data_IF_489611120469
#
_entry.id   IF_489611120469
#
_cell.length_a   1.000
_cell.length_b   1.000
_cell.length_c   1.000
_cell.angle_alpha   90.00
_cell.angle_beta   90.00
_cell.angle_gamma   90.00
#
_symmetry.space_group_name_H-M   'P 1'
#
loop_
_entity.id
_entity.type
_entity.pdbx_description
1 polymer ?
#
# COMPACT_ATOMS: atom_id res chain seq x y z
N UNK A 1 -48.42 2.58 -1.08
CA UNK A 1 -48.46 3.23 0.06
C UNK A 1 -46.95 2.22 -0.04
N UNK A 2 -45.67 2.38 -0.60
CA UNK A 2 -44.58 1.42 0.57
C UNK A 2 -43.33 2.37 0.35
N UNK A 3 -43.30 2.21 1.85
CA UNK A 3 -42.54 2.40 3.00
C UNK A 3 -40.85 2.33 2.10
N UNK A 4 -39.82 2.69 1.83
CA UNK A 4 -38.48 2.61 1.92
C UNK A 4 -38.03 3.45 2.70
N UNK A 5 -37.29 2.35 3.93
CA UNK A 5 -36.53 2.54 5.13
C UNK A 5 -35.02 2.82 4.50
N UNK A 6 -34.98 3.94 3.94
CA UNK A 6 -33.48 4.25 3.55
C UNK A 6 -32.36 3.62 4.97
N UNK A 7 -31.81 2.24 5.35
CA UNK A 7 -31.24 2.12 6.34
C UNK A 7 -29.78 3.04 5.80
N UNK A 8 -29.44 4.18 6.36
CA UNK A 8 -28.33 4.64 5.96
C UNK A 8 -27.36 3.77 7.14
N UNK A 9 -26.30 3.20 6.51
CA UNK A 9 -24.95 2.56 7.12
C UNK A 9 -24.41 3.45 7.35
N UNK A 10 -24.44 4.04 9.08
CA UNK A 10 -23.15 4.98 8.95
C UNK A 10 -21.58 4.42 9.22
N UNK A 11 -20.96 4.51 8.26
CA UNK A 11 -19.97 3.75 7.71
C UNK A 11 -18.80 3.93 9.11
N UNK A 12 -17.99 3.76 9.99
CA UNK A 12 -16.55 3.95 10.71
C UNK A 12 -16.17 5.32 10.03
N UNK A 13 -15.72 6.09 9.88
CA UNK A 13 -14.83 6.88 9.33
C UNK A 13 -13.80 6.67 9.58
N UNK A 14 -12.66 5.96 9.25
CA UNK A 14 -10.97 5.70 10.04
C UNK A 14 -10.61 7.25 10.11
N UNK A 15 -9.80 7.35 11.34
CA UNK A 15 -8.86 8.78 11.03
C UNK A 15 -8.25 9.44 10.15
N UNK A 16 -7.98 8.28 9.16
CA UNK A 16 -7.02 8.74 7.53
C UNK A 16 -8.19 9.47 6.77
N UNK A 17 -9.88 9.46 7.00
CA UNK A 17 -10.75 9.79 6.34
C UNK A 17 -10.88 11.28 7.16
N UNK A 18 -10.37 11.81 8.04
CA UNK A 18 -10.97 12.93 8.55
C UNK A 18 -9.83 13.87 8.57
N UNK A 19 -8.04 13.01 8.60
CA UNK A 19 -7.68 13.89 7.60
C UNK A 19 -7.55 14.26 6.24
N UNK A 20 -8.37 13.30 5.17
CA UNK A 20 -8.65 13.43 4.18
C UNK A 20 -9.55 15.02 4.11
N UNK A 21 -10.70 14.60 4.67
CA UNK A 21 -11.62 15.78 4.99
C UNK A 21 -11.33 17.24 4.65
N UNK A 22 -10.31 17.16 6.16
CA UNK A 22 -10.06 18.24 6.66
C UNK A 22 -9.06 19.07 5.76
N UNK A 23 -8.29 18.46 5.13
CA UNK A 23 -7.26 18.73 3.78
C UNK A 23 -8.18 19.45 2.85
N UNK A 24 -9.01 18.81 2.16
CA UNK A 24 -10.21 18.83 1.03
C UNK A 24 -11.01 20.54 1.74
N UNK A 25 -11.54 20.59 2.59
CA UNK A 25 -11.90 21.73 3.25
C UNK A 25 -10.50 22.89 3.36
N UNK A 26 -9.92 22.47 4.24
CA UNK A 26 -8.71 23.88 3.64
C UNK A 26 -8.63 24.65 2.33
N UNK A 27 -7.94 23.35 1.38
CA UNK A 27 -8.00 23.80 0.04
C UNK A 27 -9.27 24.46 -0.78
N UNK A 28 -10.83 24.22 -0.72
CA UNK A 28 -11.27 24.36 -0.73
C UNK A 28 -11.50 26.07 -0.05
N UNK A 29 -11.79 25.95 1.22
CA UNK A 29 -11.84 27.56 1.82
C UNK A 29 -10.63 28.68 0.98
N UNK A 30 -9.47 27.40 1.25
CA UNK A 30 -8.05 29.06 0.61
C UNK A 30 -8.69 29.87 -1.09
N UNK A 31 -8.87 28.37 -1.84
CA UNK A 31 -9.62 28.62 -3.30
C UNK A 31 -10.39 30.00 -2.98
N UNK A 32 -11.21 29.51 -2.04
CA UNK A 32 -12.54 30.50 -2.48
C UNK A 32 -12.14 31.83 -1.70
N UNK A 33 -11.62 31.95 -0.66
CA UNK A 33 -10.97 33.28 -0.36
C UNK A 33 -9.27 34.07 -1.35
N UNK A 34 -8.87 33.12 -1.80
CA UNK A 34 -8.48 33.94 -3.04
C UNK A 34 -8.87 34.20 -3.89
N UNK A 35 -9.80 33.51 -4.82
CA UNK A 35 -10.86 34.15 -6.10
C UNK A 35 -11.61 34.99 -5.72
N UNK A 36 -12.20 35.43 -4.51
CA UNK A 36 -13.01 36.40 -3.94
C UNK A 36 -12.29 37.57 -4.13
N UNK A 37 -10.62 37.45 -3.65
CA UNK A 37 -9.54 38.82 -3.63
C UNK A 37 -9.13 39.03 -4.96
N UNK A 38 -8.56 38.36 -5.62
CA UNK A 38 -8.17 38.08 -6.64
C UNK A 38 -9.06 38.52 -8.10
N UNK A 39 -10.52 37.98 -8.42
CA UNK A 39 -11.05 37.65 -9.11
C UNK A 39 -12.22 38.56 -9.09
N UNK A 40 -12.01 39.16 -7.95
CA UNK A 40 -13.84 40.01 -7.37
C UNK A 40 -14.56 39.15 -7.74
N UNK A 41 -15.23 38.15 -7.73
CA UNK A 41 -15.94 37.36 -8.10
C UNK A 41 -16.99 37.03 -6.94
N UNK A 42 -18.25 37.34 -6.73
CA UNK A 42 -18.82 37.34 -5.46
C UNK A 42 -19.17 35.21 -4.93
N UNK A 43 -19.30 35.08 -5.61
CA UNK A 43 -19.33 33.96 -5.30
C UNK A 43 -18.47 32.75 -6.20
N UNK A 44 -17.39 32.48 -5.98
CA UNK A 44 -16.20 31.75 -6.89
C UNK A 44 -16.59 30.51 -6.34
N UNK A 45 -17.91 29.52 -6.51
CA UNK A 45 -18.17 28.28 -6.51
C UNK A 45 -17.51 27.36 -6.98
N UNK A 46 -17.29 27.45 -8.32
CA UNK A 46 -16.32 26.70 -9.62
C UNK A 46 -14.57 26.23 -9.00
N UNK A 47 -14.41 27.81 -8.55
CA UNK A 47 -13.26 27.14 -7.94
C UNK A 47 -12.91 26.61 -6.73
N UNK A 48 -13.71 26.93 -5.74
CA UNK A 48 -14.29 25.75 -4.75
C UNK A 48 -14.02 24.45 -4.78
N UNK A 49 -15.01 24.17 -5.82
CA UNK A 49 -15.72 22.83 -6.05
C UNK A 49 -14.34 22.34 -7.30
N UNK A 50 -13.22 22.79 -7.86
CA UNK A 50 -12.33 22.55 -8.66
C UNK A 50 -11.38 21.99 -7.25
N UNK A 51 -11.09 22.72 -6.77
CA UNK A 51 -9.96 22.59 -5.29
C UNK A 51 -10.28 21.19 -4.77
N UNK A 52 -11.93 20.95 -4.58
CA UNK A 52 -12.53 19.70 -3.29
C UNK A 52 -12.05 18.73 -4.07
N UNK A 53 -12.35 18.43 -5.58
CA UNK A 53 -12.15 17.36 -6.47
C UNK A 53 -11.24 16.77 -6.70
N UNK A 54 -10.31 17.72 -7.15
CA UNK A 54 -8.70 17.91 -7.06
C UNK A 54 -7.89 16.98 -5.96
N UNK A 55 -7.95 17.43 -4.45
CA UNK A 55 -7.52 16.74 -3.53
C UNK A 55 -7.72 15.67 -3.15
N UNK A 56 -6.64 14.56 -3.75
CA UNK A 56 -7.08 13.21 -3.18
C UNK A 56 -5.74 13.24 -2.18
N UNK A 57 -6.20 11.19 -2.14
CA UNK A 57 -4.64 11.10 -0.60
C UNK A 57 -3.58 10.64 -0.91
N UNK A 58 -3.01 11.11 -2.38
CA UNK A 58 -1.92 11.26 -2.92
C UNK A 58 -1.66 12.13 -3.94
N UNK A 59 -0.24 12.85 -3.61
CA UNK A 59 0.11 13.81 -4.63
C UNK A 59 0.01 13.45 -6.29
N UNK A 60 0.66 12.37 -6.06
CA UNK A 60 0.27 11.59 -7.63
C UNK A 60 -0.97 11.48 -8.26
N UNK A 61 -2.18 10.76 -7.33
CA UNK A 61 -3.66 10.99 -7.64
C UNK A 61 -4.34 12.66 -7.95
N UNK A 62 -3.51 12.94 -6.90
CA UNK A 62 -3.99 15.14 -7.13
C UNK A 62 -3.61 15.13 -8.63
N UNK A 63 -2.58 14.78 -9.01
CA UNK A 63 -1.78 15.66 -10.00
C UNK A 63 -2.56 14.94 -11.35
N UNK A 64 -2.54 13.22 -11.10
CA UNK A 64 -3.61 12.82 -12.19
C UNK A 64 -5.18 12.90 -12.36
N UNK A 65 -5.70 13.53 -11.06
CA UNK A 65 -7.22 14.13 -11.37
C UNK A 65 -6.96 15.76 -11.25
N UNK A 66 -6.18 16.64 -11.16
CA UNK A 66 -5.79 17.58 -11.68
C UNK A 66 -5.82 17.43 -13.35
N UNK A 67 -4.83 17.08 -13.78
CA UNK A 67 -4.79 16.50 -15.21
C UNK A 67 -5.82 16.45 -16.25
N UNK A 68 -6.69 15.21 -15.57
CA UNK A 68 -8.04 14.85 -15.91
C UNK A 68 -8.80 15.75 -16.07
N UNK A 69 -9.26 16.31 -14.62
CA UNK A 69 -10.20 17.48 -14.45
C UNK A 69 -9.66 18.53 -15.62
N UNK A 70 -8.71 19.09 -15.83
CA UNK A 70 -7.82 20.10 -16.71
C UNK A 70 -8.69 19.51 -18.15
N UNK A 71 -8.21 18.48 -18.31
CA UNK A 71 -8.19 18.04 -20.14
C UNK A 71 -10.01 18.00 -20.59
N UNK A 72 -10.50 17.44 -19.00
CA UNK A 72 -12.34 17.60 -19.06
C UNK A 72 -12.32 18.87 -19.85
N UNK A 73 -12.77 20.05 -18.72
CA UNK A 73 -12.56 21.21 -18.86
C UNK A 73 -12.19 21.82 -20.34
N UNK A 74 -11.14 21.65 -20.64
CA UNK A 74 -10.75 21.90 -21.83
C UNK A 74 -11.05 21.31 -23.16
N UNK A 75 -12.08 19.93 -23.03
CA UNK A 75 -12.23 19.66 -24.32
C UNK A 75 -13.86 20.11 -24.02
N UNK A 76 -14.54 20.34 -22.71
CA UNK A 76 -15.91 21.01 -22.92
C UNK A 76 -15.82 22.08 -23.26
N UNK A 77 -14.68 23.03 -23.33
CA UNK A 77 -14.57 24.22 -24.28
C UNK A 77 -14.68 24.56 -25.53
N UNK A 78 -13.77 23.46 -26.02
CA UNK A 78 -13.35 22.85 -27.47
C UNK A 78 -14.65 22.77 -27.94
N UNK A 79 -15.39 22.15 -27.22
CA UNK A 79 -16.41 21.55 -27.92
C UNK A 79 -17.89 22.62 -28.13
N UNK A 80 -17.93 23.61 -26.45
CA UNK A 80 -18.76 24.70 -26.77
C UNK A 80 -18.97 25.67 -27.68
N UNK A 81 -18.00 26.16 -27.72
CA UNK A 81 -17.71 27.52 -28.15
C UNK A 81 -17.81 27.52 -29.77
N UNK A 82 -17.03 26.43 -30.61
CA UNK A 82 -17.72 26.25 -32.07
C UNK A 82 -19.11 25.69 -32.42
N UNK A 83 -19.53 25.06 -31.36
CA UNK A 83 -21.39 24.92 -30.99
C UNK A 83 -21.88 25.94 -30.91
N UNK A 84 -21.89 27.05 -30.23
CA UNK A 84 -21.97 28.28 -29.56
C UNK A 84 -22.39 29.62 -30.56
N UNK A 85 -21.09 29.10 -31.35
CA UNK A 85 -20.90 30.56 -32.92
C UNK A 85 -21.72 29.91 -33.86
N UNK A 86 -21.37 28.64 -34.39
CA UNK A 86 -21.44 28.39 -35.36
C UNK A 86 -23.32 27.75 -36.15
N UNK A 87 -23.52 26.74 -34.67
CA UNK A 87 -24.96 26.20 -35.17
C UNK A 87 -25.92 27.30 -34.38
N UNK A 88 -27.14 27.60 -35.42
CA UNK A 88 -28.30 27.65 -35.06
C UNK A 88 -29.30 26.93 -35.77
N UNK A 89 -30.32 26.37 -34.88
CA UNK A 89 -31.06 27.16 -34.23
C UNK A 89 -30.08 26.51 -32.82
N UNK A 90 -30.19 27.35 -31.71
CA UNK A 90 -29.22 27.03 -30.63
C UNK A 90 -30.10 25.53 -30.05
N UNK A 91 -31.11 25.31 -29.97
CA UNK A 91 -31.47 23.93 -29.67
C UNK A 91 -30.56 22.98 -29.97
N UNK A 92 -30.21 22.84 -31.37
CA UNK A 92 -29.96 21.89 -32.04
C UNK A 92 -28.20 22.42 -31.69
N UNK A 93 -27.83 23.41 -31.65
CA UNK A 93 -26.10 23.86 -31.23
C UNK A 93 -25.92 23.05 -29.68
N UNK A 94 -26.99 23.05 -28.73
CA UNK A 94 -26.76 22.74 -27.52
C UNK A 94 -27.20 20.73 -27.40
N UNK A 95 -27.78 20.47 -28.04
CA UNK A 95 -28.34 19.08 -28.44
C UNK A 95 -26.74 18.38 -28.87
N UNK A 96 -26.25 19.27 -30.07
CA UNK A 96 -24.64 18.63 -30.38
C UNK A 96 -23.56 18.59 -29.22
N UNK A 97 -24.03 19.56 -28.69
CA UNK A 97 -22.69 19.72 -27.34
C UNK A 97 -23.25 18.71 -26.50
N UNK A 98 -24.22 18.33 -25.74
CA UNK A 98 -24.52 17.27 -25.18
C UNK A 98 -24.25 15.83 -25.80
N UNK A 99 -24.50 15.72 -26.81
CA UNK A 99 -24.34 14.42 -27.37
C UNK A 99 -22.97 14.30 -27.68
N UNK A 100 -22.32 14.91 -28.05
CA UNK A 100 -20.80 14.95 -28.30
C UNK A 100 -19.93 14.47 -26.92
N UNK A 101 -20.37 15.58 -25.85
CA UNK A 101 -19.69 15.41 -24.78
C UNK A 101 -19.42 14.70 -23.64
N UNK A 102 -21.26 13.74 -23.37
CA UNK A 102 -21.65 12.27 -23.00
C UNK A 102 -20.81 11.20 -23.34
N UNK A 103 -20.72 11.17 -24.56
CA UNK A 103 -19.69 9.97 -24.62
C UNK A 103 -18.24 9.86 -24.30
N UNK A 104 -17.73 11.36 -24.52
CA UNK A 104 -16.48 12.02 -24.47
C UNK A 104 -16.43 11.64 -23.01
N UNK A 105 -16.71 11.90 -21.93
CA UNK A 105 -17.64 11.89 -20.60
C UNK A 105 -16.61 10.48 -20.42
N UNK A 106 -17.11 9.65 -20.42
CA UNK A 106 -17.02 7.93 -20.36
C UNK A 106 -16.02 7.22 -20.93
N UNK A 107 -15.03 8.19 -21.72
CA UNK A 107 -13.63 7.60 -21.98
C UNK A 107 -13.05 7.48 -20.61
N UNK A 108 -12.28 6.03 -21.00
CA UNK A 108 -11.39 5.02 -19.60
C UNK A 108 -10.42 6.55 -19.54
N UNK A 109 -9.48 7.39 -20.50
CA UNK A 109 -8.98 8.76 -20.18
C UNK A 109 -9.29 9.52 -18.79
N UNK A 110 -10.44 9.89 -18.88
CA UNK A 110 -11.17 10.77 -17.71
C UNK A 110 -11.17 10.59 -16.14
N UNK A 111 -11.71 8.85 -16.45
CA UNK A 111 -11.78 8.26 -15.04
C UNK A 111 -12.91 9.11 -14.62
N UNK A 112 -13.00 9.22 -13.39
CA UNK A 112 -14.12 10.03 -12.10
C UNK A 112 -14.29 11.02 -12.12
N UNK A 113 -13.85 11.96 -13.43
CA UNK A 113 -13.63 13.70 -13.40
C UNK A 113 -14.19 13.39 -14.47
N UNK A 114 -14.64 12.26 -15.69
CA UNK A 114 -15.45 12.77 -16.55
C UNK A 114 -16.85 13.32 -17.03
N UNK A 115 -17.36 13.32 -15.39
CA UNK A 115 -18.57 14.64 -15.41
C UNK A 115 -18.59 15.81 -15.95
N UNK A 116 -16.95 16.28 -15.79
CA UNK A 116 -17.12 17.76 -15.98
C UNK A 116 -17.24 18.05 -16.90
N UNK A 117 -16.74 17.33 -18.06
CA UNK A 117 -16.63 17.72 -19.41
C UNK A 117 -17.92 18.13 -19.81
N UNK A 118 -19.47 17.43 -19.82
CA UNK A 118 -20.22 18.03 -19.40
C UNK A 118 -20.92 19.20 -19.54
N UNK A 119 -20.79 19.16 -18.05
CA UNK A 119 -21.26 20.60 -17.20
C UNK A 119 -20.35 21.58 -17.72
N UNK A 120 -19.12 21.56 -17.64
CA UNK A 120 -18.36 22.55 -18.30
C UNK A 120 -18.33 22.78 -19.79
N UNK A 121 -18.92 22.13 -20.54
CA UNK A 121 -19.54 22.06 -22.17
C UNK A 121 -20.39 23.08 -22.75
N UNK A 122 -21.81 22.67 -21.05
CA UNK A 122 -23.11 22.96 -21.20
C UNK A 122 -23.23 24.66 -20.68
N UNK A 123 -22.07 25.22 -19.88
CA UNK A 123 -21.92 26.12 -19.35
C UNK A 123 -21.06 26.96 -20.20
N UNK A 124 -19.90 26.47 -20.63
CA UNK A 124 -19.66 27.50 -21.63
C UNK A 124 -20.51 27.76 -22.92
N UNK A 125 -21.35 27.03 -23.36
CA UNK A 125 -22.17 27.08 -24.41
C UNK A 125 -23.10 28.31 -24.29
N UNK A 126 -23.48 28.39 -23.00
CA UNK A 126 -24.95 29.13 -22.72
C UNK A 126 -23.88 30.52 -22.31
N UNK A 127 -22.62 30.48 -21.73
CA UNK A 127 -22.37 32.00 -21.22
C UNK A 127 -21.82 32.45 -22.87
N UNK A 128 -21.20 31.84 -23.90
CA UNK A 128 -20.64 32.27 -25.46
C UNK A 128 -21.99 32.66 -25.86
N UNK A 129 -23.32 31.90 -26.05
CA UNK A 129 -24.78 32.28 -26.51
C UNK A 129 -25.09 33.54 -25.67
N UNK A 130 -24.98 33.76 -24.68
CA UNK A 130 -25.43 34.83 -24.53
C UNK A 130 -24.56 36.21 -23.56
N UNK A 131 -23.90 36.15 -24.47
CA UNK A 131 -22.27 37.08 -25.09
C UNK A 131 -21.87 37.68 -23.70
N UNK A 132 -21.70 36.85 -22.98
CA UNK A 132 -20.51 37.10 -21.54
C UNK A 132 -19.80 36.38 -21.59
N UNK A 133 -18.17 37.10 -22.28
CA UNK A 133 -17.28 36.08 -22.80
C UNK A 133 -16.17 36.64 -21.42
N UNK A 134 -16.60 37.64 -20.61
CA UNK A 134 -15.45 38.46 -19.68
C UNK A 134 -15.83 37.37 -18.21
N UNK A 135 -17.38 36.72 -18.08
CA UNK A 135 -17.97 35.73 -17.05
C UNK A 135 -17.36 34.40 -17.52
N UNK A 136 -16.70 33.99 -18.99
CA UNK A 136 -16.35 32.64 -19.20
C UNK A 136 -14.87 32.87 -18.30
N UNK A 137 -14.16 34.34 -19.08
CA UNK A 137 -12.50 34.09 -18.44
C UNK A 137 -12.70 34.25 -17.07
N UNK A 138 -13.84 34.76 -16.41
CA UNK A 138 -13.52 34.61 -14.51
C UNK A 138 -13.62 33.07 -14.48
N UNK A 139 -14.58 32.35 -14.91
CA UNK A 139 -15.15 31.02 -14.68
C UNK A 139 -13.70 30.30 -14.98
N UNK A 140 -13.12 30.47 -15.99
CA UNK A 140 -11.62 28.90 -16.36
C UNK A 140 -10.26 29.99 -15.22
N UNK A 141 -10.80 30.89 -15.20
CA UNK A 141 -9.32 31.41 -13.85
C UNK A 141 -9.88 30.92 -12.47
N UNK A 142 -11.04 31.40 -12.23
CA UNK A 142 -11.69 30.18 -10.94
C UNK A 142 -10.95 28.67 -11.54
N UNK A 143 -11.79 27.48 -12.48
CA UNK A 143 -10.96 26.41 -12.60
C UNK A 143 -9.58 26.24 -12.48
N UNK A 144 -9.01 27.31 -12.59
CA UNK A 144 -6.90 27.48 -12.84
C UNK A 144 -6.73 27.46 -11.26
N UNK A 145 -6.90 28.62 -10.56
CA UNK A 145 -7.00 28.76 -9.39
C UNK A 145 -7.61 27.48 -8.32
N UNK A 146 -8.36 26.66 -8.71
CA UNK A 146 -8.73 26.32 -7.98
C UNK A 146 -8.05 24.45 -8.12
N UNK A 147 -7.71 23.96 -9.23
CA UNK A 147 -6.50 23.50 -9.68
C UNK A 147 -5.59 23.70 -9.09
N UNK A 148 -4.73 24.87 -9.16
CA UNK A 148 -3.40 25.22 -8.41
C UNK A 148 -3.62 25.64 -7.14
N UNK A 149 -4.33 25.55 -6.24
CA UNK A 149 -4.64 25.67 -5.01
C UNK A 149 -4.41 24.42 -4.34
N UNK A 150 -5.38 23.36 -4.87
CA UNK A 150 -5.79 21.91 -4.96
C UNK A 150 -4.12 21.31 -4.82
N UNK A 151 -3.60 21.59 -5.98
CA UNK A 151 -2.30 21.15 -5.91
C UNK A 151 -1.35 21.42 -5.04
N UNK A 152 -1.17 22.72 -4.33
CA UNK A 152 -0.78 23.37 -3.67
C UNK A 152 -0.85 22.93 -2.12
N UNK A 153 -2.08 22.93 -1.72
CA UNK A 153 -2.37 22.14 -0.76
C UNK A 153 -2.54 20.53 -0.23
N UNK A 154 -2.41 20.01 -1.32
CA UNK A 154 -1.97 18.85 -1.42
C UNK A 154 -0.50 18.48 -1.42
N UNK A 155 0.62 19.18 -1.88
CA UNK A 155 2.06 19.19 -1.74
C UNK A 155 2.40 19.95 -0.65
N UNK A 156 2.08 21.16 -0.08
CA UNK A 156 2.32 21.73 1.46
C UNK A 156 1.81 21.34 2.56
N UNK A 157 0.33 20.62 2.69
CA UNK A 157 -0.39 19.84 3.57
C UNK A 157 -0.24 18.78 3.71
N UNK A 158 1.36 18.33 3.01
CA UNK A 158 1.77 16.61 3.04
C UNK A 158 3.41 16.54 3.94
N UNK A 159 3.09 16.35 4.94
CA UNK A 159 3.65 15.74 5.84
C UNK A 159 3.02 14.20 5.96
N UNK A 160 2.59 13.64 5.39
CA UNK A 160 2.21 12.88 5.45
C UNK A 160 2.63 11.56 4.82
N UNK A 161 3.70 11.12 5.37
CA UNK A 161 4.63 10.03 4.94
C UNK A 161 3.77 8.13 5.66
N UNK A 162 3.20 8.18 4.60
CA UNK A 162 2.59 6.62 4.90
C UNK A 162 3.53 5.86 5.61
N UNK A 163 4.57 6.10 5.25
CA UNK A 163 5.88 5.08 6.13
C UNK A 163 5.13 4.83 7.48
N UNK A 164 4.71 5.40 8.46
CA UNK A 164 4.26 4.59 9.44
C UNK A 164 2.75 3.54 9.60
N UNK A 165 2.37 3.85 8.59
CA UNK A 165 0.80 2.79 8.51
C UNK A 165 2.16 1.72 7.33
N UNK A 166 2.82 1.98 6.48
CA UNK A 166 3.49 0.67 6.10
C UNK A 166 4.53 0.15 7.58
N UNK A 167 5.09 0.90 8.04
CA UNK A 167 5.59 -0.20 9.19
C UNK A 167 4.60 -0.89 10.05
N UNK A 168 3.60 0.09 10.65
CA UNK A 168 2.49 -0.86 11.32
C UNK A 168 2.35 -1.82 10.72
N UNK A 169 1.76 -1.89 9.12
CA UNK A 169 0.78 -3.03 8.28
C UNK A 169 2.21 -4.22 8.11
N UNK A 170 3.87 -3.73 8.29
CA UNK A 170 4.64 -4.57 8.27
C UNK A 170 5.15 -5.60 9.45
N UNK A 171 5.15 -4.52 10.86
CA UNK A 171 5.06 -4.85 11.93
C UNK A 171 3.92 -6.16 12.59
N UNK A 172 2.50 -5.52 11.51
CA UNK A 172 1.38 -6.52 12.21
C UNK A 172 1.54 -8.24 10.88
N UNK A 173 2.13 -7.99 10.41
CA UNK A 173 2.49 -9.18 9.49
C UNK A 173 3.68 -10.02 9.57
N UNK A 174 4.78 -9.35 10.59
CA UNK A 174 5.58 -10.23 11.28
C UNK A 174 5.30 -10.86 12.04
N UNK A 175 4.94 -10.00 13.35
CA UNK A 175 4.00 -10.06 14.12
C UNK A 175 3.17 -11.70 14.27
N UNK A 176 2.19 -12.02 13.15
CA UNK A 176 1.41 -12.56 12.68
C UNK A 176 2.21 -13.69 12.04
N UNK A 177 2.91 -13.41 11.26
CA UNK A 177 3.98 -14.39 10.98
C UNK A 177 4.56 -15.70 11.93
N UNK A 178 5.29 -14.72 12.88
CA UNK A 178 5.75 -15.29 13.94
C UNK A 178 4.80 -16.21 15.10
N UNK A 179 3.63 -15.04 15.30
CA UNK A 179 2.60 -16.47 15.91
C UNK A 179 2.50 -17.63 15.18
N UNK A 180 2.18 -17.56 14.04
CA UNK A 180 1.89 -18.96 13.24
C UNK A 180 2.78 -19.98 13.20
N UNK A 181 3.98 -19.05 13.38
CA UNK A 181 5.44 -20.34 13.46
C UNK A 181 5.14 -20.90 14.91
N UNK A 182 5.07 -19.93 15.44
CA UNK A 182 4.57 -20.56 17.44
C UNK A 182 3.80 -21.43 17.55
N UNK A 183 2.71 -20.94 16.68
CA UNK A 183 1.25 -22.33 16.54
C UNK A 183 1.64 -23.26 16.03
N UNK A 184 2.55 -23.97 14.87
CA UNK A 184 2.87 -24.64 14.32
C UNK A 184 3.83 -25.20 15.21
N UNK A 185 4.79 -24.52 15.77
CA UNK A 185 5.58 -25.21 16.97
C UNK A 185 4.81 -26.31 18.02
N UNK A 186 3.74 -25.39 18.74
CA UNK A 186 2.69 -25.69 19.42
C UNK A 186 1.97 -26.94 19.51
N UNK A 187 1.56 -27.03 17.88
CA UNK A 187 1.00 -28.05 16.62
C UNK A 187 1.57 -28.91 16.78
N UNK A 188 3.05 -29.21 16.23
CA UNK A 188 3.98 -30.07 16.46
C UNK A 188 4.74 -30.95 17.99
N UNK A 189 4.21 -29.60 18.89
CA UNK A 189 4.94 -30.34 20.17
C UNK A 189 3.40 -31.18 20.92
N UNK A 190 2.49 -30.61 20.48
CA UNK A 190 1.76 -31.37 21.40
C UNK A 190 0.80 -32.26 20.48
N UNK A 191 1.33 -32.82 19.21
CA UNK A 191 0.95 -33.60 18.49
C UNK A 191 -0.65 -33.11 17.85
N UNK A 192 -0.85 -32.14 18.07
CA UNK A 192 -2.44 -31.87 17.02
C UNK A 192 -1.86 -31.06 15.75
N UNK A 193 -3.17 -31.19 15.02
CA UNK A 193 -3.38 -30.78 13.63
C UNK A 193 -2.95 -29.35 13.63
N UNK A 194 -2.03 -28.36 12.99
CA UNK A 194 -2.00 -26.84 12.61
C UNK A 194 -3.68 -26.14 12.91
N UNK A 195 -4.48 -26.55 12.05
CA UNK A 195 -5.46 -26.05 11.92
C UNK A 195 -6.69 -25.89 13.24
N UNK A 196 -6.26 -27.26 14.42
CA UNK A 196 -6.87 -27.13 15.27
C UNK A 196 -6.27 -25.99 16.59
N UNK A 197 -4.90 -25.66 16.52
CA UNK A 197 -4.48 -24.51 17.17
C UNK A 197 -4.52 -23.05 16.42
N UNK A 198 -4.52 -23.00 15.12
CA UNK A 198 -4.24 -21.92 14.63
C UNK A 198 -5.55 -21.31 13.88
N UNK A 199 -6.70 -22.43 14.26
CA UNK A 199 -7.97 -22.47 13.48
C UNK A 199 -7.99 -22.40 12.55
N UNK A 200 -8.83 -22.73 11.45
CA UNK A 200 -9.12 -22.82 9.89
C UNK A 200 -8.80 -21.89 9.05
N UNK A 201 -8.92 -20.77 9.34
CA UNK A 201 -8.94 -19.36 8.31
C UNK A 201 -7.59 -18.90 8.27
N UNK A 202 -6.64 -19.57 8.76
CA UNK A 202 -5.15 -19.14 9.56
C UNK A 202 -4.42 -18.55 7.82
N UNK A 203 -4.10 -19.80 6.98
CA UNK A 203 -3.71 -19.20 5.85
C UNK A 203 -4.47 -18.29 5.52
N UNK A 204 -5.35 -17.83 5.22
CA UNK A 204 -6.18 -16.61 4.55
C UNK A 204 -5.70 -15.13 5.67
N UNK A 205 -6.11 -15.77 6.81
CA UNK A 205 -5.63 -14.52 7.45
C UNK A 205 -4.23 -13.78 7.21
N UNK A 206 -3.10 -14.81 6.67
CA UNK A 206 -1.71 -14.58 6.68
C UNK A 206 -1.77 -13.70 5.35
N UNK A 207 -2.49 -14.36 4.42
CA UNK A 207 -2.67 -13.94 2.63
C UNK A 207 -2.87 -12.33 2.48
N UNK A 208 -4.09 -12.15 3.54
CA UNK A 208 -4.80 -11.03 3.90
C UNK A 208 -3.86 -9.93 4.33
N UNK A 209 -3.26 -10.24 5.59
CA UNK A 209 -1.67 -9.78 6.16
C UNK A 209 -1.03 -8.80 5.41
N UNK A 210 -0.63 -10.09 4.00
CA UNK A 210 0.79 -10.19 3.15
C UNK A 210 0.07 -9.11 2.35
N UNK A 211 -0.75 -9.31 1.54
CA UNK A 211 -1.58 -8.33 0.38
C UNK A 211 -1.56 -6.48 0.75
N UNK A 212 -2.35 -6.73 2.62
CA UNK A 212 -1.98 -5.22 3.29
C UNK A 212 -0.82 -4.38 3.00
N UNK A 213 -0.09 -5.56 3.76
CA UNK A 213 1.46 -4.96 3.86
C UNK A 213 2.13 -5.09 2.36
N UNK A 214 1.63 -5.36 1.39
CA UNK A 214 2.30 -5.13 0.03
C UNK A 214 1.57 -3.89 -0.29
N UNK A 215 0.54 -3.72 -0.39
CA UNK A 215 -0.06 -2.33 -0.87
C UNK A 215 0.38 -1.32 -0.20
N UNK A 216 0.61 -1.47 1.91
CA UNK A 216 0.84 0.20 2.29
C UNK A 216 2.08 0.14 2.07
N UNK A 217 3.25 -0.69 1.39
CA UNK A 217 4.65 -0.14 1.45
C UNK A 217 4.99 0.12 -0.07
N UNK A 218 3.81 -0.20 -1.51
CA UNK A 218 4.24 -0.08 -2.35
C UNK A 218 3.45 1.78 -2.85
N UNK A 219 2.28 1.96 -1.51
CA UNK A 219 1.48 3.67 -1.54
C UNK A 219 2.75 4.30 -1.19
N UNK A 220 3.06 3.69 -0.11
CA UNK A 220 4.27 4.77 0.65
C UNK A 220 5.82 4.78 -0.06
N UNK A 221 6.27 3.72 -0.77
CA UNK A 221 6.82 4.06 -2.05
C UNK A 221 6.98 5.18 -2.97
N UNK A 222 5.64 4.94 -3.62
CA UNK A 222 5.37 6.18 -4.54
C UNK A 222 5.07 7.29 -3.60
N UNK A 223 4.47 7.32 -2.89
CA UNK A 223 4.89 9.00 -1.73
C UNK A 223 6.16 9.54 -1.55
N UNK A 224 6.57 8.86 -1.10
CA UNK A 224 8.75 8.85 -1.00
C UNK A 224 8.95 9.44 -2.26
N UNK A 225 8.91 8.85 -3.41
CA UNK A 225 9.55 8.81 -4.62
C UNK A 225 9.13 10.54 -5.00
N UNK A 226 7.84 11.15 -5.01
CA UNK A 226 7.22 12.24 -5.42
C UNK A 226 7.10 13.13 -4.23
N UNK A 227 8.00 12.94 -2.80
CA UNK A 227 7.89 14.11 -2.09
C UNK A 227 8.93 15.05 -2.75
N UNK A 228 8.62 16.62 -2.43
CA UNK A 228 9.77 17.55 -2.66
C UNK A 228 10.51 17.74 -1.72
N UNK A 229 10.01 17.23 -0.40
CA UNK A 229 10.48 17.59 1.18
C UNK A 229 11.71 16.43 1.44
N UNK A 230 12.94 17.40 1.34
CA UNK A 230 14.46 16.62 1.56
C UNK A 230 14.48 15.78 2.86
N UNK A 231 13.73 15.93 3.91
CA UNK A 231 14.00 15.20 5.32
C UNK A 231 12.88 14.20 5.52
N UNK A 232 12.09 13.93 4.59
CA UNK A 232 11.84 12.29 4.02
C UNK A 232 12.46 11.10 3.95
N UNK A 233 13.46 11.88 2.74
CA UNK A 233 14.57 11.15 2.04
C UNK A 233 15.94 10.33 3.10
N UNK A 234 15.63 11.33 4.62
CA UNK A 234 16.88 10.97 5.42
C UNK A 234 16.72 10.34 6.51
N UNK A 235 14.81 10.08 6.62
CA UNK A 235 14.74 8.56 7.50
C UNK A 235 15.13 7.34 7.05
N UNK A 236 15.69 6.86 7.59
CA UNK A 236 16.35 5.23 7.43
C UNK A 236 15.17 4.60 7.06
N UNK A 237 15.02 4.30 5.61
CA UNK A 237 13.32 3.48 5.07
C UNK A 237 13.73 1.82 5.29
N UNK A 238 13.32 1.67 6.34
CA UNK A 238 13.58 0.39 6.55
C UNK A 238 12.97 -1.24 6.24
N UNK A 239 11.50 -0.11 5.20
CA UNK A 239 10.40 -0.55 4.19
C UNK A 239 11.07 -0.83 2.91
N UNK A 240 12.33 -1.80 2.64
CA UNK A 240 13.03 -2.23 1.12
C UNK A 240 12.00 -3.36 0.93
N UNK A 241 12.54 -3.35 -0.42
CA UNK A 241 11.16 -3.70 -0.92
C UNK A 241 11.83 -5.61 -0.97
N UNK A 242 13.18 -5.21 -0.80
CA UNK A 242 14.01 -6.76 -0.08
C UNK A 242 13.35 -7.25 1.38
N UNK A 243 13.13 -6.79 1.93
CA UNK A 243 12.10 -7.13 2.98
C UNK A 243 11.00 -7.46 3.03
N UNK A 244 9.79 -6.84 1.81
CA UNK A 244 8.94 -7.15 1.81
C UNK A 244 9.39 -9.07 1.10
N UNK A 245 9.93 -9.16 -0.25
CA UNK A 245 9.72 -10.39 -0.90
C UNK A 245 10.20 -11.21 0.05
N UNK A 246 11.35 -10.99 1.22
CA UNK A 246 11.53 -11.89 2.03
C UNK A 246 10.39 -12.47 2.90
N UNK A 247 9.73 -11.40 3.90
CA UNK A 247 8.70 -12.02 4.07
C UNK A 247 7.40 -13.08 3.50
N UNK A 248 7.31 -12.10 2.11
CA UNK A 248 6.47 -13.09 1.07
C UNK A 248 7.32 -14.17 0.89
N UNK A 249 8.45 -14.53 1.05
CA UNK A 249 8.90 -15.84 0.54
C UNK A 249 8.43 -17.06 2.17
N UNK A 250 9.33 -15.76 3.55
CA UNK A 250 9.08 -16.67 4.47
C UNK A 250 7.44 -17.62 4.76
N UNK A 251 6.22 -16.50 4.22
CA UNK A 251 4.96 -16.53 3.94
C UNK A 251 4.96 -17.83 3.82
N UNK A 252 5.34 -18.14 2.27
CA UNK A 252 5.06 -19.23 1.07
C UNK A 252 5.44 -20.45 2.01
N UNK A 253 6.48 -20.36 2.71
CA UNK A 253 7.07 -21.92 3.00
C UNK A 253 6.60 -21.89 4.54
N UNK A 254 6.14 -20.99 5.22
CA UNK A 254 5.23 -21.26 6.52
C UNK A 254 4.12 -21.78 6.23
N UNK A 255 3.12 -21.35 5.19
CA UNK A 255 2.03 -21.87 4.76
C UNK A 255 2.36 -23.71 4.08
N UNK A 256 3.41 -23.83 3.43
CA UNK A 256 3.60 -25.54 2.41
C UNK A 256 4.25 -25.78 3.78
N UNK A 257 5.10 -25.53 4.51
CA UNK A 257 5.01 -26.65 5.89
C UNK A 257 3.75 -26.87 7.22
N UNK A 258 2.92 -25.93 6.77
CA UNK A 258 1.68 -25.52 7.83
C UNK A 258 0.90 -26.92 7.18
N UNK A 259 0.78 -26.88 5.80
CA UNK A 259 -0.15 -28.03 5.01
C UNK A 259 0.53 -29.53 4.88
N UNK A 260 1.63 -29.29 4.86
CA UNK A 260 2.41 -30.88 5.20
C UNK A 260 2.46 -31.35 6.81
N UNK A 261 1.99 -30.74 7.53
CA UNK A 261 1.97 -30.62 9.26
C UNK A 261 -0.05 -31.45 9.22
N UNK A 262 -0.44 -30.55 8.47
CA UNK A 262 -2.14 -30.59 8.44
C UNK A 262 -2.20 -31.94 7.85
N UNK A 263 -1.68 -32.54 6.65
CA UNK A 263 -2.02 -34.01 6.23
C UNK A 263 -1.48 -35.03 6.97
N UNK A 264 -0.53 -34.87 7.85
CA UNK A 264 0.02 -35.94 9.04
C UNK A 264 -0.84 -36.62 9.77
N UNK A 265 -0.97 -37.83 9.30
CA UNK A 265 -1.72 -38.58 10.53
C UNK A 265 -1.64 -38.33 12.14
N UNK A 266 -2.69 -37.99 12.77
CA UNK A 266 -2.82 -37.46 13.88
C UNK A 266 -2.73 -38.82 14.28
N UNK A 267 -1.49 -39.16 15.38
CA UNK A 267 -0.82 -40.33 15.78
C UNK A 267 -1.85 -40.40 16.98
N UNK A 268 -3.34 -41.77 16.40
CA UNK A 268 -3.86 -41.55 17.66
C UNK A 268 -3.98 -43.01 18.58
N UNK A 269 -3.66 -42.64 20.08
CA UNK A 269 -3.91 -43.48 20.97
C UNK A 269 -2.35 -43.97 21.50
N UNK A 270 -2.27 -44.29 22.82
CA UNK A 270 -0.87 -44.77 23.44
C UNK A 270 -1.52 -46.11 23.65
N UNK A 271 -0.69 -47.30 22.81
CA UNK A 271 -1.07 -48.39 22.54
C UNK A 271 -0.05 -49.26 21.94
N UNK A 272 0.28 -49.07 20.35
CA UNK A 272 0.77 -49.16 19.65
C UNK A 272 2.39 -49.05 19.95
N UNK A 273 2.87 -49.91 20.35
CA UNK A 273 4.48 -50.53 20.42
C UNK A 273 4.78 -51.02 18.93
N UNK A 274 5.29 -49.46 18.60
CA UNK A 274 6.15 -49.86 17.14
C UNK A 274 7.26 -48.81 17.32
N UNK A 275 8.70 -49.22 16.84
CA UNK A 275 9.96 -48.24 16.27
C UNK A 275 9.41 -47.14 15.84
N UNK A 276 8.26 -46.77 15.60
CA UNK A 276 8.43 -45.57 14.58
C UNK A 276 7.64 -44.36 15.34
N UNK A 277 6.70 -44.72 16.61
CA UNK A 277 6.60 -43.59 17.58
C UNK A 277 7.93 -42.77 18.24
N UNK A 278 8.75 -43.78 18.25
CA UNK A 278 9.93 -43.72 19.40
C UNK A 278 10.80 -42.65 18.24
N UNK A 279 11.09 -42.69 17.08
CA UNK A 279 11.53 -42.04 16.16
C UNK A 279 10.79 -40.54 15.90
N UNK A 280 9.28 -40.66 15.84
CA UNK A 280 8.72 -39.31 15.94
C UNK A 280 8.78 -38.72 16.88
N UNK A 281 9.32 -39.17 18.35
CA UNK A 281 9.68 -38.05 19.80
C UNK A 281 10.93 -37.67 19.47
N UNK A 282 11.91 -38.17 18.71
CA UNK A 282 12.98 -37.30 18.77
C UNK A 282 12.77 -35.85 17.47
N UNK A 283 11.94 -36.54 16.52
CA UNK A 283 12.23 -35.09 15.95
C UNK A 283 11.08 -33.58 16.06
N UNK A 284 10.05 -34.23 16.58
CA UNK A 284 8.99 -33.26 17.36
C UNK A 284 9.22 -32.31 17.86
N UNK A 285 10.87 -32.02 19.24
CA UNK A 285 11.04 -31.30 20.48
C UNK A 285 11.93 -30.37 19.37
N UNK A 286 12.70 -30.74 18.78
CA UNK A 286 13.61 -30.44 17.97
C UNK A 286 13.56 -29.26 16.94
N UNK A 287 11.98 -29.99 16.22
CA UNK A 287 11.95 -28.94 15.52
C UNK A 287 10.94 -28.14 15.47
N UNK A 288 10.28 -28.45 16.86
CA UNK A 288 9.37 -26.86 17.27
C UNK A 288 10.36 -26.39 17.78
N UNK A 289 11.58 -26.04 18.74
CA UNK A 289 12.52 -25.70 18.80
C UNK A 289 12.98 -24.30 17.79
N UNK A 290 13.34 -25.47 16.82
CA UNK A 290 13.86 -24.67 15.44
C UNK A 290 12.29 -23.65 14.93
N UNK A 291 11.08 -23.84 15.05
CA UNK A 291 10.45 -23.28 14.60
C UNK A 291 10.26 -22.31 15.48
N UNK A 292 10.74 -21.92 16.95
CA UNK A 292 10.27 -21.01 17.71
C UNK A 292 11.75 -19.95 17.28
N UNK A 293 12.66 -20.45 17.19
CA UNK A 293 14.03 -19.58 16.84
C UNK A 293 13.86 -19.22 15.90
N UNK A 294 13.01 -19.71 14.66
CA UNK A 294 12.92 -19.02 13.27
C UNK A 294 11.20 -17.84 13.66
N UNK A 295 10.89 -18.25 14.54
CA UNK A 295 9.26 -17.33 14.63
C UNK A 295 10.03 -15.87 15.37
N UNK A 296 11.77 -15.82 16.35
CA UNK A 296 12.10 -15.20 17.13
C UNK A 296 13.03 -14.06 15.65
N UNK A 297 13.44 -14.36 14.94
CA UNK A 297 14.27 -14.16 13.35
C UNK A 297 13.50 -13.51 12.41
N UNK A 298 11.91 -13.89 12.26
CA UNK A 298 10.56 -13.03 11.48
C UNK A 298 10.38 -11.94 12.26
N UNK A 299 10.34 -11.99 13.34
CA UNK A 299 9.71 -10.65 14.66
C UNK A 299 10.57 -10.14 14.17
N UNK A 300 12.15 -9.72 14.36
CA UNK A 300 13.32 -9.01 14.57
C UNK A 300 13.56 -9.10 13.35
N UNK A 301 13.51 -9.43 11.88
CA UNK A 301 13.93 -9.10 11.02
C UNK A 301 12.93 -7.53 10.27
N UNK A 302 13.87 -6.40 10.43
CA UNK A 302 13.55 -4.94 10.43
C UNK A 302 14.31 -4.64 8.83
N UNK A 303 15.17 -4.72 8.18
CA UNK A 303 15.87 -4.58 6.93
C UNK A 303 17.00 -3.75 8.03
N UNK A 304 18.38 -4.86 7.61
CA UNK A 304 19.59 -4.43 8.20
C UNK A 304 20.38 -5.65 8.60
N UNK A 305 20.64 -5.36 9.92
CA UNK A 305 21.35 -6.62 10.65
C UNK A 305 20.36 -7.87 10.90
N UNK A 306 20.97 -9.05 10.67
CA UNK A 306 20.67 -10.35 10.82
C UNK A 306 20.10 -11.16 12.38
N UNK A 307 18.99 -11.05 12.97
CA UNK A 307 18.79 -11.27 14.08
C UNK A 307 19.50 -12.03 14.80
N UNK A 308 20.07 -12.15 16.18
CA UNK A 308 21.58 -12.36 16.99
C UNK A 308 21.37 -14.30 16.86
N UNK A 309 19.74 -14.49 16.90
CA UNK A 309 19.38 -15.89 17.00
C UNK A 309 19.35 -16.66 15.65
N UNK A 310 19.86 -15.85 14.56
CA UNK A 310 19.58 -16.66 13.14
C UNK A 310 20.98 -17.52 13.13
N UNK A 311 22.12 -17.13 13.57
CA UNK A 311 23.71 -18.50 13.87
C UNK A 311 23.09 -19.32 14.23
N UNK A 312 22.01 -19.29 15.55
CA UNK A 312 21.61 -20.37 16.67
C UNK A 312 20.83 -21.20 15.65
N UNK A 313 19.69 -20.71 15.47
CA UNK A 313 18.69 -21.51 14.60
C UNK A 313 19.55 -22.38 13.12
N UNK A 314 20.42 -21.87 12.21
CA UNK A 314 21.20 -22.74 11.43
C UNK A 314 21.94 -23.81 11.99
N UNK A 315 22.56 -23.39 12.85
CA UNK A 315 23.38 -24.58 14.10
C UNK A 315 22.24 -25.92 14.51
N UNK A 316 21.16 -24.84 14.97
CA UNK A 316 20.37 -26.29 14.93
C UNK A 316 19.15 -26.99 14.18
N UNK A 317 19.33 -26.36 12.52
CA UNK A 317 18.61 -26.84 11.56
C UNK A 317 19.77 -28.06 10.68
N UNK A 318 21.46 -27.61 11.46
CA UNK A 318 22.00 -28.44 10.53
C UNK A 318 22.35 -29.66 11.59
N UNK A 319 22.38 -29.55 12.83
CA UNK A 319 22.30 -31.05 13.58
C UNK A 319 20.87 -31.87 13.39
N UNK A 320 19.79 -31.02 12.77
CA UNK A 320 18.61 -31.42 12.54
C UNK A 320 18.76 -32.40 11.34
N UNK A 321 19.08 -32.22 10.51
CA UNK A 321 19.31 -32.61 9.17
C UNK A 321 20.59 -33.19 8.82
N UNK A 322 21.90 -33.21 9.42
CA UNK A 322 22.64 -34.05 9.57
C UNK A 322 22.87 -35.20 9.31
N UNK A 323 23.78 -36.11 9.22
CA UNK A 323 23.92 -37.55 8.87
C UNK A 323 24.15 -38.00 10.05
N UNK A 324 24.92 -37.42 11.03
CA UNK A 324 24.87 -38.33 12.23
C UNK A 324 24.00 -38.26 13.46
N UNK A 325 22.54 -38.09 13.14
CA UNK A 325 21.60 -38.07 14.04
C UNK A 325 21.08 -38.96 14.11
N UNK A 326 20.76 -39.38 15.33
CA UNK A 326 20.49 -40.63 16.19
C UNK A 326 19.04 -40.63 16.33
N UNK A 327 17.66 -40.95 15.81
CA UNK A 327 17.59 -41.40 14.54
C UNK A 327 17.83 -41.20 13.51
N UNK A 328 18.37 -41.21 12.36
CA UNK A 328 18.51 -40.54 11.09
C UNK A 328 16.50 -39.83 10.85
N UNK A 329 17.16 -39.08 9.88
CA UNK A 329 15.62 -38.21 9.51
C UNK A 329 14.77 -39.73 8.03
N UNK A 330 14.44 -40.43 8.53
CA UNK A 330 14.09 -41.59 7.83
C UNK A 330 12.51 -41.26 6.81
N UNK A 331 11.95 -40.85 7.12
CA UNK A 331 11.15 -39.84 6.38
C UNK A 331 10.97 -38.71 5.27
N UNK A 332 10.56 -39.32 4.00
CA UNK A 332 10.82 -38.16 3.07
C UNK A 332 9.87 -36.66 3.78
N UNK A 333 8.68 -36.85 4.17
CA UNK A 333 8.13 -35.75 5.10
C UNK A 333 8.94 -34.79 5.85
N UNK A 334 9.97 -35.45 6.87
CA UNK A 334 10.89 -34.58 7.74
C UNK A 334 11.43 -33.71 7.14
N UNK A 335 11.95 -34.35 5.64
CA UNK A 335 13.01 -33.54 4.88
C UNK A 335 12.34 -32.84 4.33
N UNK A 336 11.55 -32.50 3.75
CA UNK A 336 10.40 -31.87 2.85
C UNK A 336 10.48 -30.82 4.33
N UNK A 337 10.08 -30.82 5.06
CA UNK A 337 9.82 -30.15 6.65
C UNK A 337 11.16 -29.09 6.80
N UNK A 338 12.40 -29.50 6.69
CA UNK A 338 13.62 -29.86 7.32
C UNK A 338 14.21 -28.11 5.92
N UNK A 339 13.61 -28.75 4.75
CA UNK A 339 13.54 -28.12 3.44
C UNK A 339 13.40 -26.32 3.56
N UNK A 340 11.81 -26.61 4.02
CA UNK A 340 11.21 -25.18 3.93
C UNK A 340 11.72 -24.00 4.95
N UNK A 341 12.03 -24.73 6.27
CA UNK A 341 12.77 -23.83 7.61
C UNK A 341 14.14 -23.72 6.56
N UNK A 342 15.50 -24.10 5.74
CA UNK A 342 16.05 -23.89 5.56
C UNK A 342 16.23 -23.07 4.38
N UNK A 343 14.97 -23.26 3.50
CA UNK A 343 14.66 -21.86 2.73
C UNK A 343 14.44 -20.70 3.49
N UNK A 344 13.39 -20.82 4.44
CA UNK A 344 13.33 -19.64 5.44
C UNK A 344 14.39 -18.70 5.99
N UNK A 345 15.15 -19.34 6.40
CA UNK A 345 16.20 -19.21 7.05
C UNK A 345 17.17 -18.41 6.41
N UNK A 346 17.44 -18.95 4.76
CA UNK A 346 18.47 -18.52 3.73
C UNK A 346 17.54 -16.94 3.38
N UNK A 347 16.32 -16.88 3.25
CA UNK A 347 15.87 -15.96 3.16
C UNK A 347 15.83 -14.69 3.72
N UNK A 348 15.93 -15.16 4.80
CA UNK A 348 15.96 -14.21 6.34
C UNK A 348 17.52 -13.94 5.95
N UNK A 349 18.62 -14.21 5.74
CA UNK A 349 19.99 -14.32 5.26
C UNK A 349 20.65 -12.94 4.29
N UNK A 350 19.53 -13.37 2.99
CA UNK A 350 19.92 -12.66 1.82
C UNK A 350 19.23 -11.38 1.99
N UNK A 351 18.19 -10.85 2.96
CA UNK A 351 17.47 -9.95 3.20
C UNK A 351 18.77 -8.69 3.73
N UNK A 352 20.30 -9.48 4.53
CA UNK A 352 21.04 -8.63 5.01
C UNK A 352 21.67 -7.65 3.58
N UNK A 353 21.70 -6.42 4.00
CA UNK A 353 22.64 -5.48 2.95
C UNK A 353 24.49 -5.69 3.27
N UNK A 354 24.72 -6.20 2.06
CA UNK A 354 26.25 -6.13 2.03
C UNK A 354 26.57 -4.95 2.94
N UNK A 355 27.50 -5.01 3.77
CA UNK A 355 28.32 -2.99 4.33
C UNK A 355 28.73 -2.88 3.23
N UNK A 356 28.53 -2.11 2.26
CA UNK A 356 29.44 -1.39 1.66
C UNK A 356 30.10 -0.79 2.38
N UNK A 357 31.12 -1.04 2.80
CA UNK A 357 32.44 -0.56 3.53
C UNK A 357 33.19 0.78 2.69
N UNK A 358 32.21 2.08 2.30
CA UNK A 358 32.81 3.37 2.11
C UNK A 358 33.75 3.10 3.03
N UNK A 359 35.21 2.67 2.72
CA UNK A 359 36.08 3.48 3.26
C UNK A 359 36.51 4.74 2.68
N UNK A 360 35.73 5.53 3.87
CA UNK A 360 35.88 7.18 3.45
C UNK A 360 37.43 6.84 4.12
N UNK A 361 38.33 6.81 2.50
CA UNK A 361 40.02 7.74 2.86
C UNK A 361 39.81 8.70 3.52
N UNK A 362 40.18 8.83 4.59
CA UNK A 362 40.59 9.89 5.15
C UNK A 362 41.91 9.95 4.50
N UNK A 363 42.13 11.05 3.48
CA UNK A 363 42.96 11.99 3.38
C UNK A 363 43.34 12.25 3.90
N UNK A 364 45.09 11.77 3.86
CA UNK A 364 46.02 12.38 5.20
C UNK A 364 46.33 14.01 4.70
N UNK A 365 45.29 14.84 6.01
CA UNK A 365 45.84 16.29 5.88
C UNK A 365 47.89 16.35 5.49
N UNK A 366 48.28 17.42 4.70
CA UNK A 366 49.52 17.13 4.03
C UNK A 366 49.86 18.36 5.07
N UNK A 367 51.30 18.27 5.61
CA UNK A 367 51.85 19.10 6.62
C UNK A 367 52.13 20.27 5.91
N UNK A 368 51.39 21.50 6.52
CA UNK A 368 51.96 22.70 6.06
C UNK A 368 53.52 22.70 5.84
N UNK A 369 53.98 23.47 4.19
CA UNK A 369 55.15 24.06 4.35
C UNK A 369 54.96 25.60 4.60
N UNK A 370 55.95 26.03 5.65
CA UNK A 370 56.65 27.29 6.28
C UNK A 370 57.12 27.83 4.72
N UNK A 371 57.17 28.81 4.31
CA UNK A 371 58.31 30.03 3.49
C UNK A 371 57.78 31.30 3.96
#
# INVERSE_FOLDING_TARGET
MLSARMSARAMPFGRTDCADAARATVAAGLTWQVCVTLLHTPHPYVGAVAALLIVEATVVRTVAAATRYAAGCLLGVVIAVPAALYVEPAMVGLGLVVFVSVPLARHELLGHQGLHLPTTALITFALVRGRHPAELVSHLAEITLGIAFGLACSALLFPAVRVRSAEHSVERLRTLLARHLDGLADAVARRERPRNVLGSGWERELDAALAQARTAVDEAHESVRWNVRPTARRRRWHLDRRVMRTLADVERQVCAAGRLLDTRPAVSRPGARGGGAAAADGFAGPYAGLLRTTALCVYGCRGGRPHPALPAARHALARLGGPDRDPPVDRDEDRHLVHHLDAVLSCLTTSVPTPTRQHRVLSPLRPSQRR
#
